data_IF_085168583897
#
_entry.id   IF_085168583897
#
_cell.length_a   1.000
_cell.length_b   1.000
_cell.length_c   1.000
_cell.angle_alpha   90.00
_cell.angle_beta   90.00
_cell.angle_gamma   90.00
#
_symmetry.space_group_name_H-M   'P 1'
#
loop_
_entity.id
_entity.type
_entity.pdbx_description
1 polymer ?
#
# COMPACT_ATOMS: atom_id res chain seq x y z
N UNK A 1 22.94 13.51 4.81
CA UNK A 1 22.43 12.67 4.16
C UNK A 1 23.04 12.12 3.27
N UNK A 2 23.20 10.28 3.55
CA UNK A 2 23.69 9.51 2.68
C UNK A 2 22.69 9.20 1.39
N UNK A 3 23.51 9.36 0.49
CA UNK A 3 22.56 8.98 -0.98
C UNK A 3 21.69 8.02 -0.83
N UNK A 4 20.56 7.76 -1.13
CA UNK A 4 19.88 6.49 -1.35
C UNK A 4 20.95 5.50 -2.27
N UNK A 5 21.02 4.23 -1.60
CA UNK A 5 21.42 2.93 -2.15
C UNK A 5 20.75 2.99 -3.98
N UNK A 6 21.74 2.91 -4.85
CA UNK A 6 21.24 2.77 -6.29
C UNK A 6 20.35 1.52 -6.30
N UNK A 7 20.30 0.53 -5.52
CA UNK A 7 19.18 -0.40 -6.03
C UNK A 7 17.76 0.11 -5.46
N UNK A 8 17.71 0.73 -4.49
CA UNK A 8 16.35 1.70 -3.60
C UNK A 8 15.94 2.73 -4.77
N UNK A 9 16.80 3.44 -5.29
CA UNK A 9 16.51 4.58 -6.35
C UNK A 9 16.22 3.92 -7.87
N UNK A 10 16.62 2.62 -8.25
CA UNK A 10 16.30 1.99 -9.19
C UNK A 10 14.68 1.44 -9.13
N UNK A 11 14.68 0.97 -7.96
CA UNK A 11 13.50 0.21 -7.15
C UNK A 11 12.45 1.06 -7.08
N UNK A 12 12.75 2.28 -6.82
CA UNK A 12 11.81 3.45 -6.78
C UNK A 12 11.26 4.06 -8.21
N UNK A 13 12.32 3.75 -9.10
CA UNK A 13 12.15 4.08 -10.19
C UNK A 13 11.07 3.65 -11.36
N UNK A 14 11.41 2.25 -10.83
CA UNK A 14 10.68 1.02 -11.06
C UNK A 14 9.16 1.37 -10.84
N UNK A 15 8.86 1.63 -9.57
CA UNK A 15 7.69 1.89 -9.39
C UNK A 15 7.00 2.77 -9.83
N UNK A 16 7.31 3.82 -10.18
CA UNK A 16 7.16 5.09 -10.28
C UNK A 16 6.75 4.31 -11.61
N UNK A 17 7.72 4.23 -12.85
CA UNK A 17 6.91 4.06 -13.99
C UNK A 17 5.75 2.93 -14.45
N UNK A 18 5.78 1.58 -13.28
CA UNK A 18 4.90 0.78 -13.00
C UNK A 18 3.39 1.37 -12.88
N UNK A 19 3.45 2.30 -12.14
CA UNK A 19 2.39 2.86 -11.26
C UNK A 19 1.86 4.20 -12.25
N UNK A 20 2.85 5.21 -13.04
CA UNK A 20 2.35 6.06 -14.15
C UNK A 20 1.50 4.72 -15.25
N UNK A 21 2.11 3.92 -15.45
CA UNK A 21 1.52 3.51 -16.84
C UNK A 21 0.24 2.87 -16.43
N UNK A 22 0.13 2.06 -14.99
CA UNK A 22 -1.28 1.56 -14.66
C UNK A 22 -2.60 2.36 -14.70
N UNK A 23 -2.05 3.96 -14.24
CA UNK A 23 -2.79 5.19 -14.18
C UNK A 23 -3.11 5.84 -15.63
N UNK A 24 -2.47 5.41 -16.42
CA UNK A 24 -2.27 6.20 -17.92
C UNK A 24 -3.52 4.97 -18.76
N UNK A 25 -3.51 4.12 -18.52
CA UNK A 25 -4.54 2.95 -18.53
C UNK A 25 -5.80 3.16 -18.01
N UNK A 26 -6.05 3.25 -16.97
CA UNK A 26 -6.96 3.14 -16.01
C UNK A 26 -7.66 4.45 -16.36
N UNK A 27 -6.72 5.68 -16.87
CA UNK A 27 -7.53 7.19 -17.35
C UNK A 27 -7.91 6.56 -18.70
N UNK A 28 -7.22 5.79 -19.41
CA UNK A 28 -8.18 5.54 -21.19
C UNK A 28 -9.37 5.08 -20.94
N UNK A 29 -9.53 3.71 -19.75
CA UNK A 29 -10.78 3.25 -19.82
C UNK A 29 -11.62 3.96 -19.70
N UNK A 30 -11.47 4.67 -18.13
CA UNK A 30 -12.31 5.78 -17.31
C UNK A 30 -12.99 6.97 -18.23
N UNK A 31 -12.41 7.50 -19.30
CA UNK A 31 -12.97 8.25 -20.35
C UNK A 31 -13.63 7.57 -20.87
N UNK A 32 -13.77 6.21 -21.23
CA UNK A 32 -15.04 5.52 -22.11
C UNK A 32 -16.21 5.15 -21.01
N UNK A 33 -16.34 4.88 -20.13
CA UNK A 33 -17.60 5.05 -19.45
C UNK A 33 -18.64 5.71 -19.94
N UNK A 34 -19.87 5.28 -19.89
CA UNK A 34 -21.38 5.66 -20.56
C UNK A 34 -21.97 6.05 -19.46
N UNK A 35 -22.06 7.43 -19.30
CA UNK A 35 -22.81 8.30 -18.38
C UNK A 35 -24.30 7.76 -17.87
N UNK A 36 -24.86 7.12 -18.83
CA UNK A 36 -26.42 6.44 -18.94
C UNK A 36 -25.97 5.06 -17.98
N UNK A 37 -25.24 4.81 -18.35
CA UNK A 37 -25.00 3.18 -17.68
C UNK A 37 -23.36 3.10 -17.03
N UNK A 38 -23.19 4.08 -16.01
CA UNK A 38 -22.05 3.79 -15.26
C UNK A 38 -21.43 2.71 -15.40
N UNK A 39 -22.29 1.62 -14.20
CA UNK A 39 -22.13 0.41 -13.74
C UNK A 39 -21.80 -0.88 -14.83
N UNK A 40 -22.76 -0.89 -15.93
CA UNK A 40 -22.91 -1.96 -16.90
C UNK A 40 -21.24 -1.15 -17.78
N UNK A 41 -21.12 -0.18 -18.37
CA UNK A 41 -20.24 0.42 -18.81
C UNK A 41 -18.96 -0.07 -18.46
N UNK A 42 -18.80 0.69 -17.13
CA UNK A 42 -17.26 0.45 -16.29
C UNK A 42 -17.09 -1.82 -16.13
N UNK A 43 -18.50 -2.05 -15.65
CA UNK A 43 -18.01 -3.64 -16.06
C UNK A 43 -17.24 -4.11 -17.00
N UNK A 44 -18.29 -3.35 -18.44
CA UNK A 44 -16.95 -3.95 -19.96
C UNK A 44 -15.53 -3.77 -20.10
N UNK A 45 -15.78 -2.90 -19.33
CA UNK A 45 -14.33 -2.55 -19.03
C UNK A 45 -13.10 -2.87 -17.97
N UNK A 46 -13.67 -3.05 -16.64
CA UNK A 46 -13.00 -3.67 -15.85
C UNK A 46 -11.99 -4.79 -16.19
N UNK A 47 -12.52 -5.90 -17.16
CA UNK A 47 -11.41 -7.08 -17.09
C UNK A 47 -10.11 -6.84 -17.78
N UNK A 48 -9.79 -5.46 -18.50
CA UNK A 48 -8.98 -5.17 -19.43
C UNK A 48 -7.69 -4.32 -17.82
N UNK A 49 -8.30 -3.15 -17.26
CA UNK A 49 -7.71 -2.94 -16.30
C UNK A 49 -7.02 -4.11 -14.81
N UNK A 50 -8.27 -5.12 -14.42
CA UNK A 50 -7.63 -5.89 -14.08
C UNK A 50 -6.45 -6.46 -14.15
N UNK A 51 -6.38 -6.58 -15.74
CA UNK A 51 -4.75 -7.61 -16.22
C UNK A 51 -3.72 -6.55 -16.29
N UNK A 52 -4.41 -5.41 -16.36
CA UNK A 52 -3.20 -4.32 -16.03
C UNK A 52 -2.89 -4.20 -14.88
N UNK A 53 -3.43 -3.83 -13.58
CA UNK A 53 -2.99 -4.06 -12.39
C UNK A 53 -2.41 -5.70 -11.97
N UNK A 54 -2.90 -6.37 -11.95
CA UNK A 54 -2.07 -7.87 -12.10
C UNK A 54 -1.41 -8.08 -12.51
N UNK A 55 -0.63 -7.33 -14.00
CA UNK A 55 0.94 -7.32 -14.46
C UNK A 55 1.07 -6.32 -13.74
N UNK A 56 0.94 -5.82 -12.87
CA UNK A 56 2.08 -4.49 -12.41
C UNK A 56 2.17 -5.26 -10.67
N UNK A 57 1.45 -6.27 -10.41
CA UNK A 57 1.23 -6.83 -9.16
C UNK A 57 2.28 -8.03 -9.51
N UNK A 58 2.60 -8.91 -10.66
CA UNK A 58 3.25 -9.98 -11.14
C UNK A 58 4.91 -9.44 -10.95
N UNK A 59 4.66 -8.29 -11.76
CA UNK A 59 6.25 -7.48 -12.06
C UNK A 59 6.76 -7.03 -10.92
N UNK A 60 5.98 -6.06 -9.68
CA UNK A 60 6.23 -6.13 -8.32
C UNK A 60 6.97 -7.09 -7.67
N UNK A 61 6.05 -8.48 -7.67
CA UNK A 61 6.74 -9.49 -7.00
C UNK A 61 7.62 -10.33 -7.54
N UNK A 62 8.44 -10.54 -8.85
CA UNK A 62 9.25 -11.33 -9.96
C UNK A 62 10.59 -10.07 -9.35
N UNK A 63 10.46 -9.42 -9.47
CA UNK A 63 11.37 -8.18 -9.47
C UNK A 63 12.17 -7.70 -7.56
N UNK A 64 11.32 -8.80 -6.80
CA UNK A 64 11.45 -8.21 -5.60
C UNK A 64 12.34 -8.67 -4.76
N UNK A 65 12.86 -10.26 -5.36
CA UNK A 65 14.30 -10.91 -4.69
C UNK A 65 15.81 -10.76 -4.97
N UNK A 66 15.46 -9.37 -6.31
CA UNK A 66 16.65 -9.54 -7.40
C UNK A 66 16.89 -7.79 -6.41
N UNK A 67 15.93 -7.23 -6.43
CA UNK A 67 16.17 -5.94 -5.89
C UNK A 67 16.96 -5.83 -4.04
N UNK A 68 16.01 -6.99 -3.34
CA UNK A 68 16.65 -7.18 -1.40
C UNK A 68 18.03 -7.61 -1.48
N UNK A 69 18.34 -8.90 -2.58
CA UNK A 69 19.48 -9.25 -2.88
C UNK A 69 20.69 -7.82 -3.56
N UNK A 70 20.41 -7.55 -4.43
CA UNK A 70 21.40 -5.95 -4.46
C UNK A 70 21.41 -5.22 -3.61
N UNK A 71 20.30 -4.31 -2.80
CA UNK A 71 20.09 -3.57 -1.89
C UNK A 71 21.17 -4.26 -0.40
N UNK A 72 20.95 -5.49 -0.09
CA UNK A 72 21.69 -6.01 0.85
C UNK A 72 23.28 -5.72 0.06
N UNK A 73 23.40 -6.42 -1.07
CA UNK A 73 24.89 -6.40 -1.54
C UNK A 73 25.65 -5.57 -1.28
N UNK A 74 24.96 -4.21 -1.95
CA UNK A 74 25.47 -2.71 -1.87
C UNK A 74 25.82 -1.96 0.02
N UNK A 75 25.59 -2.83 0.80
CA UNK A 75 25.94 -2.47 2.05
C UNK A 75 27.19 -3.41 2.48
N UNK A 76 27.37 -4.30 1.67
CA UNK A 76 28.46 -5.60 2.17
C UNK A 76 27.44 -6.50 3.15
N UNK A 77 26.30 -6.62 3.01
CA UNK A 77 25.61 -7.61 4.04
C UNK A 77 25.14 -8.84 2.67
N UNK A 78 25.20 -10.16 3.99
CA UNK A 78 25.16 -11.49 3.26
C UNK A 78 24.59 -12.14 4.48
N UNK A 79 23.07 -12.44 3.44
CA UNK A 79 22.01 -12.83 4.32
C UNK A 79 21.69 -14.96 3.69
N UNK A 80 21.39 -15.33 3.72
CA UNK A 80 21.03 -17.00 3.54
C UNK A 80 19.67 -16.51 2.85
N UNK A 81 18.94 -17.43 2.04
CA UNK A 81 17.79 -17.49 1.55
C UNK A 81 17.28 -18.84 2.34
N UNK A 82 15.73 -18.22 2.26
CA UNK A 82 15.06 -19.66 2.94
C UNK A 82 14.54 -20.30 1.72
N UNK A 83 14.29 -20.05 0.20
CA UNK A 83 13.61 -20.60 -0.51
C UNK A 83 13.40 -19.69 -1.73
N UNK A 84 12.42 -19.90 -2.69
CA UNK A 84 11.75 -19.13 -3.45
C UNK A 84 10.77 -18.30 -3.50
N UNK A 85 10.74 -17.01 -4.03
CA UNK A 85 9.57 -16.49 -3.80
C UNK A 85 8.70 -16.56 -5.16
N UNK A 86 7.13 -17.01 -4.76
CA UNK A 86 5.98 -17.44 -5.58
C UNK A 86 5.64 -16.24 -5.89
N UNK A 87 5.61 -15.76 -7.42
CA UNK A 87 5.30 -14.44 -7.66
C UNK A 87 3.58 -14.19 -7.96
N UNK A 88 2.64 -15.55 -8.43
CA UNK A 88 1.33 -15.50 -8.35
C UNK A 88 0.75 -15.29 -7.25
N UNK A 89 1.83 -15.88 -6.05
CA UNK A 89 0.87 -15.96 -4.65
C UNK A 89 0.32 -14.24 -4.35
N UNK A 90 1.08 -13.38 -5.05
CA UNK A 90 0.53 -11.85 -4.92
C UNK A 90 -0.04 -11.07 -5.72
N UNK A 91 -0.82 -11.66 -6.70
CA UNK A 91 -1.25 -11.22 -8.01
C UNK A 91 -2.89 -11.08 -7.85
N UNK A 92 -3.67 -10.13 -7.82
CA UNK A 92 -5.19 -10.30 -8.02
C UNK A 92 -5.67 -10.23 -6.59
N UNK A 93 -4.66 -10.06 -5.73
CA UNK A 93 -5.90 -9.61 -4.06
C UNK A 93 -5.32 -8.39 -4.07
N UNK A 94 -6.36 -7.33 -3.27
CA UNK A 94 -6.10 -5.87 -3.13
C UNK A 94 -5.40 -5.92 -1.69
N UNK A 95 -4.80 -4.51 -1.64
CA UNK A 95 -4.19 -4.95 0.05
C UNK A 95 -4.80 -4.53 0.96
N UNK A 96 -6.16 -4.63 1.07
CA UNK A 96 -6.99 -4.76 1.92
C UNK A 96 -7.39 -6.56 1.91
N UNK A 97 -7.28 -7.29 1.16
CA UNK A 97 -7.44 -8.51 1.17
C UNK A 97 -8.32 -8.95 0.27
N UNK A 98 -9.14 -8.06 -0.29
CA UNK A 98 -10.57 -8.47 -1.05
C UNK A 98 -10.36 -9.12 -2.49
N UNK A 99 -10.97 -9.62 -3.29
CA UNK A 99 -10.35 -9.75 -4.66
C UNK A 99 -10.69 -8.74 -5.44
N UNK A 100 -9.23 -7.86 -6.03
CA UNK A 100 -8.53 -6.72 -6.62
C UNK A 100 -10.17 -6.22 -7.50
N UNK A 101 -10.44 -6.94 -8.53
CA UNK A 101 -12.15 -6.60 -9.22
C UNK A 101 -12.90 -6.10 -8.00
N UNK A 102 -13.00 -6.16 -6.94
CA UNK A 102 -14.49 -5.58 -6.25
C UNK A 102 -13.41 -4.31 -5.54
N UNK A 103 -12.54 -3.92 -5.47
CA UNK A 103 -11.52 -2.70 -5.48
C UNK A 103 -11.67 -1.65 -6.48
N UNK A 104 -11.68 -2.48 -7.47
CA UNK A 104 -12.31 -2.13 -9.13
C UNK A 104 -13.28 -1.52 -9.19
N UNK A 105 -14.20 -1.96 -8.96
CA UNK A 105 -15.78 -1.68 -8.58
C UNK A 105 -15.91 -0.36 -8.47
N UNK A 106 -15.38 0.23 -6.82
CA UNK A 106 -15.73 1.52 -5.83
C UNK A 106 -16.03 2.70 -7.19
N UNK A 107 -14.74 2.62 -8.14
CA UNK A 107 -15.17 3.77 -8.76
C UNK A 107 -16.34 4.15 -9.15
N UNK A 108 -17.52 3.16 -10.00
CA UNK A 108 -18.27 3.56 -10.59
C UNK A 108 -19.27 3.64 -9.51
N UNK A 109 -19.58 2.97 -8.27
CA UNK A 109 -20.01 3.26 -7.26
C UNK A 109 -19.78 4.74 -6.70
N UNK A 110 -18.97 4.80 -6.45
CA UNK A 110 -18.73 6.58 -5.85
C UNK A 110 -19.39 7.54 -7.02
N UNK A 111 -19.55 7.28 -8.31
CA UNK A 111 -19.99 8.15 -9.50
C UNK A 111 -21.29 8.25 -9.30
N UNK A 112 -21.95 6.74 -8.95
CA UNK A 112 -23.12 6.76 -8.84
C UNK A 112 -24.24 7.26 -7.62
N UNK A 113 -23.38 6.96 -6.31
CA UNK A 113 -23.82 7.77 -5.51
C UNK A 113 -23.36 9.39 -5.47
N UNK A 114 -22.37 10.08 -6.02
CA UNK A 114 -22.81 11.41 -6.51
C UNK A 114 -23.88 11.69 -7.20
N UNK A 115 -24.04 10.74 -8.05
CA UNK A 115 -25.11 11.26 -8.70
C UNK A 115 -26.83 11.37 -8.86
N UNK A 116 -26.92 10.16 -7.49
CA UNK A 116 -27.96 9.81 -6.77
C UNK A 116 -28.02 11.61 -5.58
N UNK A 117 -27.06 11.90 -5.41
CA UNK A 117 -26.48 13.01 -4.21
C UNK A 117 -26.98 14.60 -5.65
N UNK A 118 -27.57 14.14 -6.24
CA UNK A 118 -27.44 15.74 -7.13
C UNK A 118 -26.30 16.51 -8.01
N UNK A 119 -25.79 15.80 -7.70
CA UNK A 119 -23.68 16.20 -8.15
C UNK A 119 -24.28 16.39 -9.84
N UNK A 120 -23.77 17.23 -10.45
CA UNK A 120 -23.26 17.18 -11.79
C UNK A 120 -22.59 15.96 -12.87
N UNK A 121 -23.07 15.64 -13.44
CA UNK A 121 -22.83 14.57 -14.49
C UNK A 121 -21.44 14.24 -14.39
N UNK A 122 -20.65 15.65 -14.78
CA UNK A 122 -18.75 15.52 -15.08
C UNK A 122 -18.36 15.86 -14.15
N UNK A 123 -18.58 16.72 -12.70
CA UNK A 123 -18.02 16.52 -11.38
C UNK A 123 -18.18 14.79 -10.68
N UNK A 124 -19.31 14.02 -11.31
CA UNK A 124 -19.46 12.51 -10.42
C UNK A 124 -18.52 11.82 -11.05
N UNK A 125 -18.65 12.31 -12.71
CA UNK A 125 -17.26 11.24 -13.01
C UNK A 125 -15.97 12.00 -12.72
N UNK A 126 -15.51 12.85 -12.53
CA UNK A 126 -14.53 13.38 -11.92
C UNK A 126 -14.06 12.78 -10.51
N UNK A 127 -15.13 12.66 -9.54
CA UNK A 127 -15.15 11.44 -8.41
C UNK A 127 -14.84 10.32 -8.37
N UNK A 128 -15.57 10.00 -9.27
CA UNK A 128 -14.95 8.74 -9.49
C UNK A 128 -13.44 8.36 -10.03
N UNK A 129 -13.24 9.03 -11.14
CA UNK A 129 -11.82 8.96 -11.68
C UNK A 129 -10.50 9.37 -10.46
N UNK A 130 -11.33 10.35 -9.90
CA UNK A 130 -10.04 10.70 -8.07
C UNK A 130 -9.99 9.28 -7.74
N UNK A 131 -10.93 8.49 -7.29
CA UNK A 131 -11.45 7.11 -6.89
C UNK A 131 -10.09 6.10 -7.53
N UNK A 132 -10.57 6.09 -8.39
CA UNK A 132 -9.73 5.16 -9.39
C UNK A 132 -8.43 5.48 -9.51
N UNK A 133 -7.59 6.37 -9.76
CA UNK A 133 -6.25 7.03 -9.77
C UNK A 133 -5.91 6.75 -8.40
N UNK A 134 -6.50 7.16 -7.33
CA UNK A 134 -6.15 6.73 -5.88
C UNK A 134 -5.97 4.73 -5.91
N UNK A 135 -6.47 4.40 -6.00
CA UNK A 135 -6.62 2.70 -5.70
C UNK A 135 -6.32 2.17 -6.38
N UNK A 136 -5.38 2.51 -8.01
CA UNK A 136 -4.71 2.40 -9.11
C UNK A 136 -2.60 2.35 -8.47
N UNK A 137 -3.01 4.04 -7.64
CA UNK A 137 -1.53 3.90 -7.47
C UNK A 137 -1.06 3.57 -6.19
N UNK A 138 -2.02 3.17 -5.11
CA UNK A 138 -2.18 2.08 -3.88
C UNK A 138 -2.04 0.65 -3.71
N UNK A 139 -2.71 0.17 -5.02
CA UNK A 139 -2.57 -0.78 -5.38
C UNK A 139 -1.31 -1.45 -5.88
N UNK A 140 -0.56 -0.97 -7.18
CA UNK A 140 1.00 -0.68 -7.58
C UNK A 140 1.86 -0.55 -6.47
N UNK A 141 2.03 0.50 -5.59
CA UNK A 141 2.59 0.72 -4.40
C UNK A 141 2.60 -0.42 -3.50
N UNK A 142 1.56 -1.06 -3.21
CA UNK A 142 1.14 -1.92 -2.39
C UNK A 142 1.79 -3.42 -1.83
N UNK A 143 1.68 -3.96 -4.05
CA UNK A 143 2.40 -4.85 -4.61
C UNK A 143 4.01 -4.80 -4.33
N UNK A 144 4.57 -3.67 -4.66
CA UNK A 144 5.79 -3.63 -4.07
C UNK A 144 6.26 -3.57 -2.76
N UNK A 145 5.66 -3.04 -1.96
CA UNK A 145 5.98 -3.46 -0.45
C UNK A 145 5.54 -4.54 -0.18
N UNK A 146 5.07 -4.87 -0.18
CA UNK A 146 4.69 -6.86 0.12
C UNK A 146 5.26 -7.46 -0.81
N UNK A 147 5.76 -7.56 -2.03
CA UNK A 147 6.93 -8.19 -2.41
C UNK A 147 8.15 -7.98 -1.67
N UNK A 148 8.49 -6.57 -1.45
CA UNK A 148 9.74 -6.56 -1.00
C UNK A 148 9.57 -7.37 0.81
N UNK A 149 8.85 -6.58 1.37
CA UNK A 149 8.86 -7.47 2.58
C UNK A 149 8.79 -9.43 2.63
N UNK A 150 8.16 -9.81 1.59
CA UNK A 150 8.03 -11.62 1.62
C UNK A 150 9.84 -11.32 1.42
N UNK A 151 10.17 -11.22 0.16
CA UNK A 151 11.60 -11.38 -0.17
C UNK A 151 12.81 -10.83 1.19
N UNK A 152 12.53 -9.72 1.58
CA UNK A 152 13.48 -9.44 2.86
C UNK A 152 13.04 -10.56 3.82
N UNK A 153 11.87 -10.96 4.37
CA UNK A 153 11.78 -11.92 5.28
C UNK A 153 12.28 -13.33 5.05
N UNK A 154 12.38 -13.82 3.65
CA UNK A 154 12.92 -14.89 3.08
C UNK A 154 14.42 -14.66 2.68
N UNK A 155 15.11 -13.77 3.08
CA UNK A 155 16.60 -13.55 3.05
C UNK A 155 16.61 -12.96 4.75
N UNK A 156 16.13 -12.84 5.63
CA UNK A 156 16.20 -13.44 7.16
C UNK A 156 16.66 -11.26 7.30
N UNK A 157 15.95 -10.55 6.50
CA UNK A 157 16.08 -9.27 6.88
C UNK A 157 16.13 -8.79 8.19
N UNK A 158 16.38 -8.06 9.06
CA UNK A 158 16.04 -8.09 10.28
C UNK A 158 15.59 -6.54 11.11
N UNK A 159 16.06 -5.71 9.90
CA UNK A 159 15.30 -4.07 9.54
C UNK A 159 15.01 -3.54 8.30
N UNK A 160 14.23 -2.94 8.18
CA UNK A 160 14.22 -1.70 6.72
C UNK A 160 14.00 -0.60 7.17
N UNK A 161 14.56 0.47 6.59
CA UNK A 161 14.60 1.69 6.57
C UNK A 161 13.84 2.36 5.19
N UNK A 162 13.52 3.49 5.76
CA UNK A 162 12.37 4.53 4.80
C UNK A 162 13.55 5.29 3.62
N UNK A 163 13.65 4.62 2.79
CA UNK A 163 14.63 5.76 1.99
C UNK A 163 13.16 6.56 1.40
N UNK A 164 14.08 8.17 1.14
CA UNK A 164 13.21 8.72 0.61
C UNK A 164 13.65 9.37 -0.71
N UNK A 165 12.68 9.71 -2.01
CA UNK A 165 13.17 9.95 -2.91
C UNK A 165 12.40 11.39 -3.50
N UNK A 166 13.79 12.62 -2.64
CA UNK A 166 13.46 13.97 -2.67
C UNK A 166 12.65 14.62 -3.84
N UNK A 167 12.05 15.23 -4.07
CA UNK A 167 11.12 16.26 -3.11
C UNK A 167 10.24 15.09 -2.49
N UNK A 168 10.39 14.32 -1.08
CA UNK A 168 9.00 13.52 -0.93
C UNK A 168 8.39 14.21 0.31
N UNK A 169 6.71 13.66 0.46
CA UNK A 169 6.34 14.59 1.54
C UNK A 169 6.57 14.23 2.98
N UNK A 170 5.95 15.33 3.27
CA UNK A 170 6.04 16.38 4.78
C UNK A 170 6.19 14.90 5.82
N UNK A 171 4.94 13.93 5.62
CA UNK A 171 4.57 12.39 6.39
C UNK A 171 6.27 11.30 5.89
N UNK A 172 6.68 11.27 4.52
CA UNK A 172 7.62 10.69 4.72
C UNK A 172 8.38 10.86 4.90
N UNK A 173 9.08 12.73 5.26
CA UNK A 173 10.04 13.22 5.92
C UNK A 173 10.09 12.51 7.42
N UNK A 174 9.02 12.67 8.35
CA UNK A 174 9.64 12.08 9.57
C UNK A 174 9.00 10.41 9.43
N UNK A 175 8.81 9.80 8.82
CA UNK A 175 8.76 8.09 8.91
C UNK A 175 10.55 8.02 8.68
N UNK A 176 11.33 8.35 8.13
CA UNK A 176 12.38 8.30 7.57
C UNK A 176 13.61 8.04 8.52
N UNK A 177 13.13 9.07 9.37
CA UNK A 177 14.35 8.66 11.16
C UNK A 177 14.57 7.65 11.26
N UNK A 178 13.23 7.04 11.49
CA UNK A 178 13.76 5.20 12.06
C UNK A 178 13.74 4.22 11.08
N UNK A 179 14.87 2.91 11.80
CA UNK A 179 14.73 1.78 11.45
C UNK A 179 13.76 1.41 11.81
N UNK A 180 12.90 0.06 10.85
CA UNK A 180 12.19 -0.30 11.68
C UNK A 180 12.36 -2.36 11.32
N UNK A 181 11.64 -2.52 12.75
CA UNK A 181 11.86 -4.49 12.56
C UNK A 181 11.33 -4.59 11.43
N UNK A 182 11.91 -6.03 11.18
CA UNK A 182 11.38 -6.57 9.86
C UNK A 182 9.79 -6.79 9.71
N UNK A 183 9.42 -7.05 11.02
CA UNK A 183 7.89 -7.69 11.23
C UNK A 183 6.81 -6.59 10.88
N UNK A 184 7.57 -5.14 11.28
CA UNK A 184 6.76 -3.79 11.51
C UNK A 184 6.24 -3.54 9.64
N UNK A 185 4.53 -3.53 10.16
CA UNK A 185 3.76 -3.07 8.64
C UNK A 185 4.78 -1.42 8.47
N UNK A 186 4.93 -1.46 7.07
CA UNK A 186 5.17 0.09 6.25
C UNK A 186 4.17 0.65 6.40
N UNK A 187 4.31 1.81 7.31
CA UNK A 187 2.80 3.32 7.43
C UNK A 187 2.57 3.77 6.12
N UNK A 188 1.67 3.74 5.37
CA UNK A 188 1.02 4.36 4.17
C UNK A 188 0.54 5.53 4.34
N UNK A 189 0.72 6.71 3.68
CA UNK A 189 -0.16 7.72 3.49
C UNK A 189 -0.39 8.00 2.33
N UNK A 190 -1.30 8.88 1.75
CA UNK A 190 -1.84 9.26 0.46
C UNK A 190 -0.91 9.82 -0.01
N UNK A 191 -0.34 9.48 -1.35
CA UNK A 191 1.17 9.98 -2.27
C UNK A 191 2.35 9.47 -1.78
N UNK A 192 2.31 8.28 -0.62
CA UNK A 192 3.77 8.18 -0.72
C UNK A 192 4.46 7.56 -2.08
N UNK A 193 5.82 8.46 -1.79
CA UNK A 193 6.75 7.98 -3.45
C UNK A 193 8.08 7.09 -2.28
N UNK A 194 8.06 6.78 -0.81
CA UNK A 194 8.76 6.15 -0.54
C UNK A 194 9.30 4.63 -0.32
N UNK A 195 10.30 4.28 -0.74
CA UNK A 195 10.46 2.90 -0.61
C UNK A 195 11.34 2.20 0.77
N UNK A 196 11.04 0.60 1.03
CA UNK A 196 11.46 -0.15 1.81
C UNK A 196 13.24 -0.56 1.80
N UNK A 197 13.75 -0.07 2.29
CA UNK A 197 15.13 -0.60 1.78
C UNK A 197 15.92 -1.55 3.19
N UNK A 198 16.23 -3.06 1.97
CA UNK A 198 16.57 -4.28 3.45
C UNK A 198 17.55 -3.71 4.06
N UNK A 199 17.50 -3.86 5.69
CA UNK A 199 18.98 -3.71 5.92
C UNK A 199 19.64 -4.48 7.22
N UNK A 200 19.87 -4.42 8.04
CA UNK A 200 20.43 -5.05 9.26
C UNK A 200 20.50 -3.59 10.43
N UNK A 201 20.30 -3.73 12.03
CA UNK A 201 20.27 -2.21 12.53
C UNK A 201 21.42 -1.68 12.81
N UNK A 202 22.66 -2.75 12.53
CA UNK A 202 23.98 -1.38 12.55
C UNK A 202 24.24 -1.15 11.20
N UNK A 203 24.07 -1.28 9.86
CA UNK A 203 23.90 -0.68 8.68
C UNK A 203 22.96 0.11 8.32
N UNK A 204 21.94 0.16 9.17
CA UNK A 204 20.58 0.91 8.58
C UNK A 204 20.90 2.14 8.87
N UNK A 205 21.62 2.42 10.49
CA UNK A 205 21.75 3.56 10.92
C UNK A 205 22.03 4.81 10.06
N UNK A 206 23.20 4.08 9.18
CA UNK A 206 23.57 5.17 8.29
C UNK A 206 22.76 5.58 6.98
N UNK A 207 21.50 4.88 7.23
CA UNK A 207 20.59 5.08 5.71
C UNK A 207 19.16 6.09 6.79
N UNK A 208 19.40 6.29 7.44
CA UNK A 208 18.14 6.51 8.12
C UNK A 208 18.11 8.40 8.18
N UNK A 209 17.03 8.92 7.17
CA UNK A 209 17.12 10.28 7.36
C UNK A 209 16.39 11.34 8.66
N UNK A 210 17.50 12.59 8.89
CA UNK A 210 17.24 12.82 10.08
C UNK A 210 16.04 14.27 9.36
N UNK A 211 15.05 14.20 9.88
CA UNK A 211 13.60 15.10 9.34
C UNK A 211 14.03 16.59 9.40
N UNK A 212 14.61 17.04 10.26
CA UNK A 212 15.55 18.75 10.02
C UNK A 212 16.18 18.78 9.38
N UNK A 213 17.40 17.78 8.83
CA UNK A 213 18.47 17.84 7.72
C UNK A 213 17.55 18.09 6.62
N UNK A 214 16.38 16.85 6.31
CA UNK A 214 15.45 16.99 5.31
C UNK A 214 15.18 18.28 4.64
N UNK A 215 14.35 18.96 5.59
CA UNK A 215 13.93 20.30 6.00
C UNK A 215 14.69 21.20 5.29
N UNK A 216 15.95 21.36 6.02
CA UNK A 216 16.86 22.48 6.11
C UNK A 216 17.69 22.07 4.49
N UNK A 217 17.52 21.18 4.06
CA UNK A 217 18.24 20.80 2.39
C UNK A 217 16.80 21.39 1.52
N UNK A 218 15.23 21.61 1.53
CA UNK A 218 14.75 22.10 0.63
C UNK A 218 15.02 23.69 0.55
N UNK A 219 14.54 24.16 -0.33
CA UNK A 219 13.98 25.48 -1.04
C UNK A 219 12.59 26.28 0.05
N UNK A 220 12.95 27.66 0.44
CA UNK A 220 11.87 28.16 1.33
C UNK A 220 10.41 27.80 0.67
N UNK A 221 10.78 27.94 -0.83
CA UNK A 221 9.43 27.59 -1.76
C UNK A 221 9.01 26.07 -1.36
N UNK A 222 9.68 25.13 -1.55
CA UNK A 222 9.31 23.52 -1.40
C UNK A 222 9.04 23.35 0.16
N UNK A 223 9.45 23.78 1.75
CA UNK A 223 9.40 23.88 2.92
C UNK A 223 7.95 23.95 2.52
N UNK A 224 7.71 25.57 2.24
CA UNK A 224 6.10 25.76 2.44
C UNK A 224 5.08 25.24 1.64
N UNK A 225 5.63 24.46 0.35
CA UNK A 225 4.63 23.74 -0.30
C UNK A 225 4.66 21.90 0.10
N UNK A 226 5.53 21.58 0.53
CA UNK A 226 5.75 20.14 1.20
C UNK A 226 5.00 19.76 3.18
N UNK A 227 5.03 21.57 3.42
CA UNK A 227 4.87 21.26 5.19
C UNK A 227 4.16 22.41 5.40
N UNK A 228 3.63 23.20 4.21
CA UNK A 228 2.65 24.40 4.44
C UNK A 228 3.34 25.55 4.46
N UNK A 229 2.71 27.12 4.47
CA UNK A 229 3.30 28.11 4.45
C UNK A 229 3.79 28.17 6.25
N UNK A 230 2.80 27.67 6.63
CA UNK A 230 3.11 27.87 8.04
C UNK A 230 3.25 26.81 9.08
N UNK A 231 3.45 25.55 8.48
CA UNK A 231 3.82 24.39 9.81
C UNK A 231 5.80 24.85 8.70
N UNK A 232 6.15 25.19 7.65
CA UNK A 232 7.50 25.66 7.50
C UNK A 232 7.83 26.78 7.99
N UNK A 233 7.08 27.83 8.35
CA UNK A 233 7.29 28.57 9.49
C UNK A 233 7.61 28.24 11.21
N UNK A 234 6.77 27.55 11.17
CA UNK A 234 6.88 26.70 12.98
C UNK A 234 8.07 26.15 12.99
N UNK A 235 8.28 25.02 11.93
CA UNK A 235 9.80 24.94 11.81
C UNK A 235 10.68 25.16 12.25
N UNK A 236 10.71 26.54 11.19
CA UNK A 236 11.88 27.37 11.32
C UNK A 236 11.85 28.25 12.27
N UNK A 237 10.86 28.54 13.49
CA UNK A 237 10.67 28.99 14.66
C UNK A 237 10.93 28.21 16.07
N UNK A 238 11.78 27.10 15.88
CA UNK A 238 11.92 25.93 16.64
C UNK A 238 11.09 25.01 16.77
N UNK A 239 9.39 25.18 16.14
CA UNK A 239 8.53 23.96 16.51
C UNK A 239 9.02 22.16 16.17
N UNK A 240 8.51 21.70 17.27
CA UNK A 240 9.04 19.96 16.50
C UNK A 240 8.40 19.96 15.61
N UNK A 241 9.09 18.99 14.58
CA UNK A 241 8.66 19.07 13.00
C UNK A 241 7.46 17.53 13.16
N UNK A 242 8.09 16.60 14.40
CA UNK A 242 6.89 15.62 14.74
C UNK A 242 5.39 15.85 14.24
N UNK A 243 5.72 16.75 15.89
CA UNK A 243 4.38 17.62 16.38
C UNK A 243 3.53 18.44 14.82
N UNK A 244 4.26 19.04 14.36
CA UNK A 244 3.61 20.03 13.32
C UNK A 244 2.89 18.97 12.00
N UNK A 245 3.92 17.92 11.81
CA UNK A 245 2.99 17.01 10.93
C UNK A 245 2.17 16.12 11.06
N UNK A 246 2.36 15.59 12.84
CA UNK A 246 1.01 14.80 13.24
C UNK A 246 -0.25 15.73 13.55
N UNK A 247 0.29 16.89 13.82
CA UNK A 247 -0.87 17.89 14.14
C UNK A 247 -1.83 17.78 13.27
N UNK A 248 -1.35 18.09 11.77
CA UNK A 248 -2.51 18.35 10.87
C UNK A 248 -2.71 17.16 10.26
N UNK A 249 -2.39 16.19 10.81
CA UNK A 249 -2.97 14.28 10.34
C UNK A 249 -4.80 14.70 11.17
N UNK A 250 -4.67 15.36 12.47
CA UNK A 250 -5.53 15.29 12.94
C UNK A 250 -6.49 16.63 12.68
N UNK A 251 -6.05 17.56 12.18
CA UNK A 251 -7.09 18.60 11.55
C UNK A 251 -8.01 17.96 10.05
N UNK A 252 -7.26 17.63 9.61
CA UNK A 252 -7.48 17.07 8.16
C UNK A 252 -8.27 15.66 8.37
N UNK A 253 -8.81 14.88 9.61
CA UNK A 253 -9.84 14.16 9.77
C UNK A 253 -9.12 12.60 9.46
N UNK A 254 -7.69 12.82 8.75
CA UNK A 254 -7.08 11.52 8.37
C UNK A 254 -6.34 10.41 9.50
N UNK A 255 -7.27 10.42 10.38
CA UNK A 255 -7.23 8.81 11.15
C UNK A 255 -7.21 7.46 10.73
N UNK A 256 -6.84 6.72 10.62
CA UNK A 256 -5.94 5.60 10.26
C UNK A 256 -7.23 4.57 9.76
N UNK A 257 -7.67 4.27 8.37
CA UNK A 257 -8.32 3.32 8.01
C UNK A 257 -9.85 4.17 7.43
N UNK A 258 -10.00 4.56 6.77
CA UNK A 258 -11.63 4.57 6.49
C UNK A 258 -12.34 3.72 6.41
N UNK A 259 -12.82 3.17 7.74
CA UNK A 259 -14.23 2.84 7.94
C UNK A 259 -15.15 4.11 7.69
N UNK A 260 -15.61 4.23 6.24
CA UNK A 260 -16.25 5.06 6.33
C UNK A 260 -17.58 5.83 7.79
N UNK A 261 -17.32 6.71 8.58
CA UNK A 261 -17.97 7.11 9.37
C UNK A 261 -18.35 8.78 8.92
N UNK A 262 -18.89 9.19 8.13
CA UNK A 262 -19.16 10.76 7.47
C UNK A 262 -20.73 11.46 8.69
N UNK A 263 -20.30 11.96 9.39
CA UNK A 263 -21.25 12.36 10.27
C UNK A 263 -21.34 14.18 9.95
N UNK A 264 -22.72 14.06 9.62
CA UNK A 264 -23.59 14.89 9.20
C UNK A 264 -24.92 14.77 10.04
N UNK A 265 -25.02 15.92 10.91
CA UNK A 265 -26.17 16.57 11.69
C UNK A 265 -27.06 15.24 12.81
N UNK A 266 -26.60 14.77 13.67
CA UNK A 266 -27.54 13.81 14.78
C UNK A 266 -28.12 12.76 13.96
N UNK A 267 -28.08 12.34 12.90
CA UNK A 267 -28.57 10.90 12.68
C UNK A 267 -27.65 10.10 12.11
N UNK A 268 -27.04 8.81 13.11
CA UNK A 268 -26.54 7.48 12.13
C UNK A 268 -26.83 7.19 10.97
N UNK A 269 -26.24 7.55 9.80
CA UNK A 269 -26.23 6.95 8.96
C UNK A 269 -25.29 5.94 9.30
N UNK A 270 -25.82 4.45 9.89
CA UNK A 270 -24.68 3.48 9.59
C UNK A 270 -24.94 3.25 7.77
N UNK A 271 -24.05 3.80 7.02
CA UNK A 271 -24.18 2.73 5.99
C UNK A 271 -23.61 1.31 6.04
N UNK A 272 -24.94 0.67 6.13
CA UNK A 272 -24.66 -1.12 6.45
C UNK A 272 -24.32 -1.75 5.07
N UNK A 273 -23.08 -2.32 5.07
CA UNK A 273 -22.38 -2.87 4.75
C UNK A 273 -23.29 -3.66 3.47
N UNK A 274 -24.57 -4.32 4.17
CA UNK A 274 -25.44 -4.96 4.25
C UNK A 274 -26.29 -5.25 3.13
N UNK A 275 -26.78 -3.43 2.31
CA UNK A 275 -27.56 -2.95 1.77
C UNK A 275 -27.31 -3.10 -0.24
N UNK A 276 -26.05 -4.03 -0.06
CA UNK A 276 -26.07 -3.84 -1.96
C UNK A 276 -26.05 -5.11 -1.78
N UNK A 277 -27.21 -5.96 -1.77
CA UNK A 277 -27.83 -6.93 -2.60
C UNK A 277 -28.51 -6.89 -4.00
N UNK A 278 -27.04 -6.89 -5.02
CA UNK A 278 -27.57 -7.83 -6.00
C UNK A 278 -27.24 -9.07 -6.00
N UNK A 279 -28.24 -9.96 -5.77
CA UNK A 279 -28.62 -11.47 -5.48
C UNK A 279 -27.47 -12.13 -6.51
N UNK A 280 -26.76 -13.10 -5.56
CA UNK A 280 -25.86 -14.21 -5.58
C UNK A 280 -24.28 -14.20 -4.94
N UNK A 281 -24.44 -14.01 -3.75
CA UNK A 281 -23.53 -15.02 -3.36
C UNK A 281 -22.33 -14.91 -3.48
N UNK A 282 -21.44 -13.61 -2.86
CA UNK A 282 -19.68 -13.72 -3.31
C UNK A 282 -19.38 -12.45 -2.15
N UNK A 283 -18.29 -12.96 -1.13
CA UNK A 283 -16.84 -12.74 -0.96
C UNK A 283 -17.49 -11.68 0.50
N UNK A 284 -17.55 -12.11 1.78
CA UNK A 284 -18.11 -11.57 3.23
C UNK A 284 -16.00 -11.51 3.37
N UNK A 285 -15.44 -10.34 3.55
CA UNK A 285 -14.23 -10.15 4.16
C UNK A 285 -14.55 -10.56 5.89
N UNK A 286 -13.74 -11.57 6.24
CA UNK A 286 -14.23 -12.05 7.56
C UNK A 286 -12.78 -10.87 8.48
N UNK A 287 -12.68 -10.41 9.82
CA UNK A 287 -12.03 -10.52 10.51
C UNK A 287 -12.24 -11.48 11.52
N UNK A 288 -11.36 -12.59 11.30
CA UNK A 288 -11.32 -14.04 12.21
C UNK A 288 -10.10 -13.35 13.48
N UNK A 289 -10.50 -14.14 14.45
CA UNK A 289 -9.68 -13.65 15.48
C UNK A 289 -8.62 -15.43 14.89
N UNK A 290 -7.37 -15.03 14.64
CA UNK A 290 -6.27 -16.03 14.72
C UNK A 290 -5.44 -15.65 16.55
N UNK A 291 -5.69 -16.84 17.04
CA UNK A 291 -4.70 -16.89 18.54
C UNK A 291 -4.71 -15.39 18.88
N UNK A 292 -6.17 -15.19 18.69
CA UNK A 292 -6.18 -14.12 20.13
C UNK A 292 -6.02 -12.33 19.47
N UNK A 293 -5.79 -12.57 18.27
CA UNK A 293 -5.49 -11.02 17.05
C UNK A 293 -6.55 -10.93 15.83
N UNK A 294 -7.69 -10.34 15.79
CA UNK A 294 -8.24 -9.80 14.87
C UNK A 294 -7.07 -9.75 13.31
N UNK A 295 -7.45 -10.76 12.65
CA UNK A 295 -6.62 -10.96 11.42
C UNK A 295 -7.71 -10.67 10.09
N UNK A 296 -7.39 -10.14 9.03
CA UNK A 296 -8.20 -9.72 7.57
C UNK A 296 -7.56 -11.65 7.25
N UNK A 297 -9.11 -12.32 6.42
CA UNK A 297 -8.91 -13.34 5.91
C UNK A 297 -9.52 -12.90 4.35
N UNK A 298 -9.33 -13.68 3.47
CA UNK A 298 -9.37 -13.74 2.00
C UNK A 298 -10.38 -15.15 1.83
N UNK A 299 -11.75 -15.26 2.26
CA UNK A 299 -12.52 -16.27 1.74
C UNK A 299 -12.23 -16.56 0.05
N UNK A 300 -11.88 -16.18 -0.69
CA UNK A 300 -12.06 -16.13 -1.98
C UNK A 300 -11.01 -16.36 -3.09
N UNK A 301 -9.79 -15.95 -2.50
CA UNK A 301 -8.21 -16.47 -2.55
C UNK A 301 -8.26 -17.88 -2.73
N UNK A 302 -7.31 -17.95 -4.08
CA UNK A 302 -7.01 -19.39 -3.81
C UNK A 302 -7.36 -20.29 -2.56
N UNK A 303 -7.65 -21.40 -1.97
CA UNK A 303 -7.98 -21.55 -0.64
C UNK A 303 -6.25 -22.89 -0.43
N UNK A 304 -6.04 -22.26 0.58
CA UNK A 304 -4.53 -22.49 1.09
C UNK A 304 -5.13 -23.99 1.60
N UNK A 305 -4.73 -25.38 0.70
CA UNK A 305 -4.41 -26.78 1.44
C UNK A 305 -3.87 -26.67 2.57
N UNK A 306 -4.51 -26.82 3.80
CA UNK A 306 -3.79 -27.59 4.88
C UNK A 306 -3.09 -28.23 5.29
N UNK A 307 -2.50 -28.91 6.22
CA UNK A 307 -1.15 -30.15 5.73
C UNK A 307 -2.54 -30.74 7.24
N UNK A 308 -3.22 -31.79 6.84
CA UNK A 308 -4.70 -32.44 7.56
C UNK A 308 -5.70 -32.60 6.40
N UNK A 309 -5.66 -31.77 4.95
CA UNK A 309 -6.80 -31.91 4.00
C UNK A 309 -7.69 -30.88 4.25
N UNK A 310 -7.87 -30.05 5.54
CA UNK A 310 -8.32 -28.97 4.96
C UNK A 310 -8.12 -27.56 3.85
N UNK A 311 -9.21 -26.82 3.85
CA UNK A 311 -8.68 -25.72 3.22
C UNK A 311 -9.01 -24.24 4.24
N UNK A 312 -7.90 -23.63 4.15
CA UNK A 312 -8.58 -21.87 4.08
C UNK A 312 -8.07 -21.05 4.14
N UNK A 313 -9.14 -19.86 4.28
CA UNK A 313 -8.66 -18.65 3.39
C UNK A 313 -7.18 -18.01 3.90
N UNK A 314 -6.30 -17.44 2.59
CA UNK A 314 -5.22 -17.11 2.48
C UNK A 314 -4.71 -15.74 3.59
N UNK A 315 -3.94 -16.12 4.12
CA UNK A 315 -3.62 -14.56 4.97
C UNK A 315 -2.87 -13.47 4.17
N UNK A 316 -3.09 -12.35 4.50
CA UNK A 316 -1.67 -11.37 3.75
C UNK A 316 -0.71 -11.41 4.47
N UNK A 317 0.59 -11.00 4.09
CA UNK A 317 2.00 -11.07 4.32
C UNK A 317 1.96 -10.13 5.32
N UNK A 318 0.88 -8.94 5.01
CA UNK A 318 1.28 -8.14 6.61
C UNK A 318 0.52 -8.37 7.74
N UNK A 319 -0.60 -9.31 7.39
CA UNK A 319 -1.29 -10.22 8.48
C UNK A 319 -0.28 -11.27 9.13
N UNK A 320 0.49 -11.93 8.42
CA UNK A 320 1.15 -13.06 8.79
C UNK A 320 2.50 -12.30 9.74
N UNK A 321 2.70 -11.20 9.29
CA UNK A 321 3.86 -10.15 10.36
C UNK A 321 3.49 -9.75 11.44
N UNK A 322 2.22 -9.43 11.59
CA UNK A 322 1.35 -9.14 12.54
C UNK A 322 1.18 -10.20 13.83
N UNK A 323 1.32 -11.39 13.42
CA UNK A 323 0.73 -12.85 14.02
C UNK A 323 2.71 -13.36 14.13
N UNK A 324 3.26 -12.88 13.42
CA UNK A 324 4.23 -13.72 13.61
C UNK A 324 5.16 -13.45 15.16
N UNK A 325 5.50 -14.27 15.81
CA UNK A 325 6.46 -14.33 16.95
C UNK A 325 7.84 -13.91 16.47
N UNK A 326 8.14 -14.61 15.65
CA UNK A 326 9.43 -14.30 15.05
C UNK A 326 9.99 -14.63 13.67
N UNK A 327 10.83 -14.60 13.07
CA UNK A 327 11.27 -14.56 11.46
C UNK A 327 11.26 -15.97 11.05
N UNK A 328 11.50 -17.43 12.11
CA UNK A 328 11.02 -18.76 11.59
C UNK A 328 9.10 -18.86 11.66
N UNK A 329 8.73 -18.63 12.53
CA UNK A 329 7.33 -18.55 12.58
C UNK A 329 7.13 -17.73 11.53
N UNK A 330 7.35 -16.37 10.53
CA UNK A 330 7.01 -15.61 9.53
C UNK A 330 7.20 -16.64 8.56
N UNK A 331 8.45 -17.43 7.86
CA UNK A 331 8.96 -17.96 7.30
C UNK A 331 8.03 -19.22 6.87
N UNK A 332 7.52 -20.20 8.13
CA UNK A 332 6.33 -20.92 8.10
C UNK A 332 5.15 -20.65 7.63
N UNK A 333 4.66 -19.56 8.66
CA UNK A 333 3.18 -19.04 7.84
C UNK A 333 3.64 -18.45 6.20
N UNK A 334 4.74 -18.38 5.71
CA UNK A 334 5.06 -17.64 4.41
C UNK A 334 4.44 -19.09 3.17
N UNK A 335 5.66 -19.80 4.10
CA UNK A 335 5.57 -21.41 2.97
C UNK A 335 3.97 -21.60 2.99
N UNK A 336 3.81 -22.15 4.43
CA UNK A 336 2.10 -22.60 4.72
C UNK A 336 1.22 -21.96 3.68
N UNK A 337 0.76 -20.50 3.44
CA UNK A 337 0.25 -20.10 2.35
C UNK A 337 0.44 -20.18 0.93
N UNK A 338 1.65 -20.49 0.95
CA UNK A 338 2.29 -20.45 -0.63
C UNK A 338 2.96 -19.52 -1.22
N UNK A 339 3.66 -18.49 -0.40
CA UNK A 339 4.35 -17.26 -0.87
C UNK A 339 5.84 -17.43 -0.69
N UNK A 340 5.95 -18.73 -0.17
CA UNK A 340 7.47 -19.32 -0.57
C UNK A 340 7.82 -20.54 -0.41
N UNK A 341 8.67 -21.07 -1.34
CA UNK A 341 8.67 -22.63 -1.92
C UNK A 341 9.82 -22.93 -1.69
N UNK A 342 10.59 -24.69 -1.95
CA UNK A 342 11.45 -24.95 -1.50
C UNK A 342 12.15 -25.05 -2.82
#
# INVERSE_FOLDING_TARGET
>A
MQPPLKASSDRAAHLKRTSAAATAEARRLWRRVDLTRVAASWLDLLPRLLVVIAAAQLDAARTAEAYTAAALGQQDITKPTEGELDPWALVGTASDGRPLESLLMQPALTTLSALAAGTVRSRALGLGWTALDMICRTQVADAFRNADSVAGVNRRVTEYVRVLTPPSCSRCAILAGDGRAWNTAFRRHPGDDCISMPTTRDKGMDHRTDPMAYFESLSQAEQARIFTKAGAQAIRDGADIYAVVNARRRAAGMTGTVTNRLTRRGKDIRLDANQFAITGRRGRLRTVNVLGQDTYITLEGRPVRLPGGGSAPRMMPESIYAIARDQEHAIRLLRLHGYIWH
#
